data_IF_866418537955
#
_entry.id   IF_866418537955
#
_cell.length_a   1.000
_cell.length_b   1.000
_cell.length_c   1.000
_cell.angle_alpha   90.00
_cell.angle_beta   90.00
_cell.angle_gamma   90.00
#
_symmetry.space_group_name_H-M   'P 1'
#
loop_
_entity.id
_entity.type
_entity.pdbx_description
1 polymer ?
#
# COMPACT_ATOMS: atom_id res chain seq x y z
N UNK A 1 3.00 11.08 15.47
CA UNK A 1 3.06 9.22 15.35
C UNK A 1 3.36 9.34 13.95
N UNK A 2 2.41 9.94 12.66
CA UNK A 2 3.20 9.94 11.39
C UNK A 2 4.18 10.26 10.67
N UNK A 3 4.53 11.24 11.35
CA UNK A 3 6.00 11.64 10.97
C UNK A 3 7.21 11.28 11.20
N UNK A 4 7.39 11.01 12.88
CA UNK A 4 8.52 9.82 12.98
C UNK A 4 8.69 8.33 12.21
N UNK A 5 7.09 8.00 12.17
CA UNK A 5 6.99 6.89 11.42
C UNK A 5 7.21 7.25 9.87
N UNK A 6 7.15 8.00 8.80
CA UNK A 6 7.28 8.52 7.76
C UNK A 6 8.63 8.71 7.70
N UNK A 7 9.48 9.35 8.72
CA UNK A 7 11.17 9.65 8.28
C UNK A 7 11.85 8.22 8.87
N UNK A 8 11.11 7.51 9.75
CA UNK A 8 12.10 6.22 10.14
C UNK A 8 11.70 5.27 8.92
N UNK A 9 10.56 5.26 8.01
CA UNK A 9 10.28 4.32 7.11
C UNK A 9 10.46 5.07 5.60
N UNK A 10 11.29 6.16 5.48
CA UNK A 10 11.34 6.89 4.66
C UNK A 10 11.86 5.91 3.06
N UNK A 11 12.97 5.48 3.10
CA UNK A 11 13.34 4.89 1.92
C UNK A 11 12.18 3.20 1.40
N UNK A 12 12.03 3.04 2.69
CA UNK A 12 10.77 1.35 1.93
C UNK A 12 9.75 2.12 1.80
N UNK A 13 8.80 3.66 1.95
CA UNK A 13 7.63 4.17 1.49
C UNK A 13 8.08 5.17 -0.39
N UNK A 14 9.50 4.87 -0.15
CA UNK A 14 9.77 5.48 -1.93
C UNK A 14 9.87 3.91 -2.44
N UNK A 15 10.44 2.71 -1.75
CA UNK A 15 10.51 1.62 -2.59
C UNK A 15 9.12 1.13 -3.05
N UNK A 16 8.33 1.83 -2.10
CA UNK A 16 6.61 0.87 -1.94
C UNK A 16 6.40 1.60 -3.18
N UNK A 17 6.21 3.31 -3.47
CA UNK A 17 5.77 3.73 -4.60
C UNK A 17 6.29 3.02 -5.59
N UNK A 18 7.72 3.06 -5.55
CA UNK A 18 8.61 2.56 -6.98
C UNK A 18 8.11 1.04 -7.32
N UNK A 19 7.45 0.39 -6.73
CA UNK A 19 6.67 -0.89 -6.59
C UNK A 19 5.73 -0.75 -7.20
N UNK A 20 4.83 -0.31 -6.59
CA UNK A 20 3.06 -0.21 -7.13
C UNK A 20 2.95 0.76 -8.20
N UNK A 21 3.83 1.58 -8.34
CA UNK A 21 4.04 2.44 -9.93
C UNK A 21 4.02 1.64 -11.11
N UNK A 22 5.32 0.41 -10.77
CA UNK A 22 5.57 -0.88 -11.66
C UNK A 22 4.24 -1.77 -12.02
N UNK A 23 3.81 -2.28 -10.97
CA UNK A 23 2.52 -2.50 -11.23
C UNK A 23 1.50 -2.64 -11.10
N UNK A 24 0.98 -1.31 -11.03
CA UNK A 24 -0.02 -0.72 -11.75
C UNK A 24 0.20 -0.13 -13.36
N UNK A 25 1.52 0.10 -13.65
CA UNK A 25 1.38 -0.10 -15.09
C UNK A 25 1.60 -1.10 -15.87
N UNK A 26 2.08 -2.10 -15.14
CA UNK A 26 1.64 -3.29 -16.07
C UNK A 26 0.60 -3.86 -15.80
N UNK A 27 -0.22 -4.10 -14.91
CA UNK A 27 -1.81 -4.86 -14.90
C UNK A 27 -2.72 -3.69 -15.06
N UNK A 28 -2.64 -2.91 -14.92
CA UNK A 28 -3.71 -2.24 -15.27
C UNK A 28 -3.83 -0.71 -16.17
N UNK A 29 -2.17 -0.56 -16.88
CA UNK A 29 -2.01 0.57 -17.83
C UNK A 29 -2.50 1.81 -17.25
N UNK A 30 -2.41 2.29 -15.77
CA UNK A 30 -2.30 3.28 -15.14
C UNK A 30 -1.10 3.82 -14.71
N UNK A 31 -0.47 5.03 -14.99
CA UNK A 31 0.60 5.32 -14.72
C UNK A 31 0.27 6.27 -13.02
N UNK A 32 1.20 6.37 -12.54
CA UNK A 32 1.32 6.75 -11.04
C UNK A 32 0.10 8.47 -10.53
N UNK A 33 0.29 8.77 -11.55
CA UNK A 33 -0.45 9.89 -11.79
C UNK A 33 -1.90 9.53 -11.87
N UNK A 34 -2.59 8.64 -12.70
CA UNK A 34 -4.03 8.20 -12.87
C UNK A 34 -4.28 7.68 -11.30
N UNK A 35 -3.16 6.85 -10.83
CA UNK A 35 -3.17 6.05 -9.47
C UNK A 35 -3.31 6.94 -8.34
N UNK A 36 -3.02 8.19 -8.38
CA UNK A 36 -3.00 8.99 -7.02
C UNK A 36 -4.51 9.83 -7.41
N UNK A 37 -4.85 10.32 -8.80
CA UNK A 37 -6.42 10.62 -9.18
C UNK A 37 -7.62 9.67 -8.72
N UNK A 38 -7.31 8.20 -8.98
CA UNK A 38 -8.28 7.15 -8.40
C UNK A 38 -8.10 7.36 -6.85
N UNK A 39 -7.01 7.36 -5.96
CA UNK A 39 -6.90 7.17 -4.37
C UNK A 39 -7.75 8.59 -3.98
N UNK A 40 -7.90 9.94 -4.60
CA UNK A 40 -8.66 10.60 -4.07
C UNK A 40 -10.14 10.60 -3.93
N UNK A 41 -10.55 10.11 -4.97
CA UNK A 41 -12.09 9.60 -5.03
C UNK A 41 -12.63 8.84 -3.69
N UNK A 42 -11.68 8.17 -3.20
CA UNK A 42 -11.89 7.52 -1.60
C UNK A 42 -11.73 8.67 -0.59
N UNK A 43 -11.27 9.48 -0.94
CA UNK A 43 -11.81 10.63 0.37
C UNK A 43 -12.94 10.59 1.03
N UNK A 44 -13.86 11.16 0.15
CA UNK A 44 -15.02 11.06 1.05
C UNK A 44 -15.72 10.43 1.61
N UNK A 45 -15.37 9.19 1.79
CA UNK A 45 -15.15 8.03 2.13
C UNK A 45 -14.53 8.07 3.33
N UNK A 46 -13.30 8.04 3.48
CA UNK A 46 -12.53 8.21 4.68
C UNK A 46 -12.88 9.51 5.69
N UNK A 47 -13.49 10.58 5.08
CA UNK A 47 -13.93 11.63 5.78
C UNK A 47 -14.66 11.59 6.83
N UNK A 48 -15.74 10.57 6.78
CA UNK A 48 -16.37 10.17 8.06
C UNK A 48 -15.83 10.14 9.11
N UNK A 49 -16.78 10.91 9.80
CA UNK A 49 -16.37 11.56 11.09
C UNK A 49 -15.47 10.12 12.08
N UNK A 50 -15.39 9.31 11.92
CA UNK A 50 -14.58 7.89 12.75
C UNK A 50 -13.30 8.26 12.20
N UNK A 51 -12.95 8.28 11.09
CA UNK A 51 -11.33 7.95 10.60
C UNK A 51 -10.74 9.33 10.33
N UNK A 52 -11.19 10.51 10.96
CA UNK A 52 -10.03 11.73 10.81
C UNK A 52 -9.02 12.21 11.30
N UNK A 53 -8.30 10.65 12.57
CA UNK A 53 -7.07 10.36 13.13
C UNK A 53 -6.23 9.58 11.94
N UNK A 54 -7.10 9.03 11.13
CA UNK A 54 -6.48 8.36 10.23
C UNK A 54 -5.78 9.11 9.16
N UNK A 55 -6.35 10.36 8.52
CA UNK A 55 -6.06 11.22 7.67
C UNK A 55 -4.90 12.22 8.32
N UNK A 56 -5.14 12.35 9.45
CA UNK A 56 -3.90 13.00 9.99
C UNK A 56 -2.63 12.48 10.19
N UNK A 57 -2.58 11.11 10.35
CA UNK A 57 -1.55 9.87 10.39
C UNK A 57 -0.90 10.11 9.35
N UNK A 58 -1.80 9.21 7.88
CA UNK A 58 -1.44 9.59 6.68
C UNK A 58 -0.62 11.37 6.07
N UNK A 59 -1.00 12.04 6.48
CA UNK A 59 -0.57 13.20 6.19
C UNK A 59 0.88 13.78 7.32
N UNK A 60 0.48 12.87 8.33
CA UNK A 60 1.82 13.12 8.92
C UNK A 60 3.21 11.82 8.58
N UNK A 61 2.48 10.93 7.52
CA UNK A 61 3.31 9.94 7.22
C UNK A 61 4.28 10.78 5.99
N UNK A 62 3.13 11.70 5.31
CA UNK A 62 3.65 11.97 3.54
C UNK A 62 4.65 13.28 4.04
N UNK A 63 4.24 13.92 4.61
CA UNK A 63 5.44 14.78 5.54
C UNK A 63 6.93 14.54 6.05
N UNK A 64 6.78 12.96 6.94
CA UNK A 64 7.99 12.77 7.59
C UNK A 64 8.99 11.72 6.47
N UNK A 65 8.66 11.53 5.12
CA UNK A 65 8.91 11.07 3.99
C UNK A 65 9.22 11.84 3.09
N UNK A 66 8.45 12.86 2.70
CA UNK A 66 8.84 13.63 1.80
C UNK A 66 8.41 13.62 0.06
N UNK A 67 6.89 12.88 0.62
CA UNK A 67 6.05 12.93 -0.60
C UNK A 67 4.74 13.45 -0.53
N UNK A 68 4.41 13.83 -1.79
CA UNK A 68 3.15 13.96 -1.62
C UNK A 68 1.46 12.93 -0.16
N UNK A 69 0.78 13.77 -0.01
CA UNK A 69 -0.30 12.89 0.61
C UNK A 69 -1.38 12.13 -0.49
N UNK A 70 -1.00 12.32 -1.51
CA UNK A 70 -1.99 11.36 -2.62
C UNK A 70 -1.03 10.11 -3.06
N UNK A 71 0.65 10.11 -2.31
CA UNK A 71 1.11 8.62 -2.78
C UNK A 71 0.88 7.98 -1.44
N UNK A 72 0.65 8.52 -0.33
CA UNK A 72 0.53 7.80 0.98
C UNK A 72 -1.20 7.64 1.18
N UNK A 73 -1.83 8.26 0.42
CA UNK A 73 -3.50 7.86 0.26
C UNK A 73 -3.61 6.34 -0.60
N UNK A 74 -2.49 6.57 -1.60
CA UNK A 74 -2.84 5.56 -3.37
C UNK A 74 -2.25 4.37 -2.49
N UNK A 75 -1.31 4.29 -1.50
CA UNK A 75 -0.52 3.04 -0.92
C UNK A 75 -1.90 2.58 0.03
N UNK A 76 -2.85 3.11 0.73
CA UNK A 76 -3.40 2.94 1.59
C UNK A 76 -4.58 2.07 0.64
N UNK A 77 -4.82 2.79 -0.13
CA UNK A 77 -6.17 2.42 -1.10
C UNK A 77 -5.88 1.07 -2.23
N UNK A 78 -4.61 0.94 -2.10
CA UNK A 78 -3.96 -0.09 -2.89
C UNK A 78 -4.82 -0.89 -3.81
N UNK A 79 -5.19 -1.87 -2.45
CA UNK A 79 -6.13 -2.97 -2.62
C UNK A 79 -7.46 -2.23 -2.87
N UNK A 80 -8.25 -1.75 -3.14
CA UNK A 80 -9.39 -0.76 -3.55
C UNK A 80 -9.30 -0.39 -4.72
N UNK A 81 -8.18 0.25 -5.13
CA UNK A 81 -8.29 0.63 -6.40
C UNK A 81 -7.65 -1.14 -7.43
N UNK A 82 -6.66 -1.57 -6.85
CA UNK A 82 -5.90 -3.07 -7.80
C UNK A 82 -7.74 -4.16 -7.88
N UNK A 83 -8.53 -4.23 -6.56
CA UNK A 83 -9.75 -4.94 -6.73
C UNK A 83 -10.91 -3.87 -7.41
N UNK A 84 -10.92 -2.99 -7.54
CA UNK A 84 -11.57 -2.45 -9.26
C UNK A 84 -11.43 -2.89 -10.08
N UNK A 85 -10.31 -3.28 -10.42
CA UNK A 85 -9.49 -3.51 -10.97
C UNK A 85 -8.88 -5.53 -11.69
N UNK A 86 -8.85 -5.97 -10.84
CA UNK A 86 -8.52 -7.43 -10.32
C UNK A 86 -9.03 -8.16 -9.04
N UNK A 87 -8.71 -9.62 -9.15
CA UNK A 87 -9.49 -10.85 -8.38
C UNK A 87 -8.19 -10.84 -7.52
N UNK A 88 -8.31 -11.00 -6.39
CA UNK A 88 -7.23 -11.10 -5.23
C UNK A 88 -7.36 -11.98 -4.82
N UNK A 89 -6.76 -13.01 -3.59
CA UNK A 89 -7.13 -14.27 -2.56
C UNK A 89 -6.22 -14.36 -1.82
N UNK A 90 -6.70 -14.96 -0.45
CA UNK A 90 -6.22 -15.45 0.39
C UNK A 90 -6.24 -16.43 1.03
N UNK A 91 -5.57 -17.18 1.92
CA UNK A 91 -6.18 -18.58 2.98
C UNK A 91 -6.21 -18.36 4.12
N UNK A 92 -6.86 -19.03 5.08
CA UNK A 92 -6.92 -18.26 5.96
C UNK A 92 -7.53 -19.55 7.07
N UNK A 93 -6.65 -20.08 8.23
CA UNK A 93 -7.02 -21.26 9.17
C UNK A 93 -7.58 -20.67 10.25
N UNK A 94 -8.42 -21.53 11.33
CA UNK A 94 -8.75 -21.21 12.53
C UNK A 94 -8.83 -22.04 13.41
N UNK A 95 -8.64 -22.21 14.42
CA UNK A 95 -9.14 -23.29 15.54
C UNK A 95 -8.71 -23.23 17.05
N UNK A 96 -10.00 -22.85 17.61
CA UNK A 96 -10.09 -22.20 18.98
C UNK A 96 -10.07 -21.28 19.18
N UNK A 97 -8.46 -20.78 19.94
CA UNK A 97 -8.19 -19.65 20.14
C UNK A 97 -6.82 -19.19 19.55
N UNK A 98 -6.40 -19.91 18.49
CA UNK A 98 -5.20 -19.79 17.99
C UNK A 98 -5.89 -19.14 16.15
N UNK A 99 -5.25 -17.95 15.55
CA UNK A 99 -5.37 -17.05 14.62
C UNK A 99 -4.11 -17.10 14.22
N UNK A 100 -3.64 -17.95 12.65
CA UNK A 100 -2.73 -17.55 12.23
C UNK A 100 -2.73 -17.42 10.36
N UNK A 101 -2.28 -16.55 10.01
CA UNK A 101 -2.68 -16.62 8.53
C UNK A 101 -1.00 -16.43 7.75
N UNK A 102 -0.99 -16.93 6.32
CA UNK A 102 0.16 -16.31 5.51
C UNK A 102 -0.74 -15.11 3.99
N UNK A 103 0.56 -14.47 4.04
CA UNK A 103 0.29 -13.46 3.12
C UNK A 103 0.73 -13.99 2.07
N UNK A 104 0.71 -14.40 1.06
CA UNK A 104 1.46 -14.89 -0.20
C UNK A 104 1.07 -13.33 -1.62
N UNK A 105 2.45 -13.20 -1.78
CA UNK A 105 2.63 -12.13 -2.97
C UNK A 105 3.29 -12.78 -3.95
N UNK A 106 3.35 -12.75 -5.15
CA UNK A 106 3.91 -12.90 -6.59
C UNK A 106 5.39 -12.82 -6.47
N UNK A 107 5.80 -13.93 -6.91
CA UNK A 107 7.63 -13.80 -7.04
C UNK A 107 8.08 -12.47 -7.69
N UNK A 108 7.45 -12.18 -8.58
CA UNK A 108 8.01 -11.34 -9.48
C UNK A 108 8.02 -9.51 -8.64
N UNK A 109 8.06 -9.67 -7.06
CA UNK A 109 7.61 -8.48 -6.45
C UNK A 109 8.67 -8.21 -5.42
N UNK A 110 9.80 -9.37 -5.17
CA UNK A 110 10.75 -9.00 -4.50
C UNK A 110 12.37 -8.80 -5.21
N UNK A 111 12.95 -8.18 -4.71
CA UNK A 111 14.63 -7.74 -5.10
C UNK A 111 14.87 -9.49 -5.61
N UNK A 112 15.56 -9.96 -6.56
CA UNK A 112 16.42 -10.81 -6.89
C UNK A 112 17.62 -11.02 -5.64
N UNK A 113 18.06 -10.25 -4.95
CA UNK A 113 18.97 -10.83 -3.90
C UNK A 113 17.98 -11.34 -2.54
N UNK A 114 17.23 -11.11 -2.20
CA UNK A 114 16.67 -12.20 -1.29
C UNK A 114 16.28 -13.55 -1.59
N UNK A 115 16.46 -14.36 -2.40
CA UNK A 115 16.39 -15.26 -2.47
C UNK A 115 17.20 -16.35 -1.81
N UNK A 116 16.94 -17.56 -0.79
CA UNK A 116 17.10 -17.88 0.27
C UNK A 116 17.24 -19.16 -1.12
N UNK A 117 18.21 -19.28 -2.26
CA UNK A 117 18.47 -20.75 -2.50
C UNK A 117 19.28 -21.47 -2.21
N UNK A 118 18.25 -22.45 -2.03
CA UNK A 118 18.30 -23.95 -1.16
C UNK A 118 19.19 -24.64 -2.31
N UNK A 119 21.07 -24.88 -2.33
CA UNK A 119 21.67 -25.80 -3.18
C UNK A 119 21.26 -27.21 -2.74
#
# INVERSE_FOLDING_TARGET
VGRQHGSAARDQVHGSIAFYQGMFLTSAQLDWSEVRGEAVEFLPFIQQLTWTPLLEEMQGIATGTGVDFEDILALNVRTEIAYGMFNDGCTSVAWKSFLAQNWDVSNSTWPKETRITHN
#
